data_IF_988013253469
#
_entry.id   IF_988013253469
#
_cell.length_a   1.000
_cell.length_b   1.000
_cell.length_c   1.000
_cell.angle_alpha   90.00
_cell.angle_beta   90.00
_cell.angle_gamma   90.00
#
_symmetry.space_group_name_H-M   'P 1'
#
loop_
_entity.id
_entity.type
_entity.pdbx_description
1 polymer ?
#
# COMPACT_ATOMS: atom_id res chain seq x y z
N UNK A 1 -18.29 0.33 7.60
CA UNK A 1 -16.55 0.79 7.48
C UNK A 1 -15.77 -0.13 8.53
N UNK A 2 -15.47 -0.64 8.13
CA UNK A 2 -14.66 -1.85 8.83
C UNK A 2 -13.01 -0.97 9.16
N UNK A 3 -12.98 -0.94 10.40
CA UNK A 3 -11.17 -0.32 10.31
C UNK A 3 -10.50 -1.76 10.35
N UNK A 4 -9.53 -2.10 10.19
CA UNK A 4 -8.46 -2.97 10.63
C UNK A 4 -6.77 -3.26 10.64
N UNK A 5 -6.35 -3.64 11.49
CA UNK A 5 -4.96 -3.85 11.80
C UNK A 5 -4.65 -4.25 10.84
N UNK A 6 -3.23 -3.52 10.53
CA UNK A 6 -2.43 -3.98 9.17
C UNK A 6 -0.93 -4.24 9.90
N UNK A 7 -0.74 -5.62 9.16
CA UNK A 7 0.73 -6.39 9.81
C UNK A 7 1.90 -5.85 9.15
N UNK A 8 2.69 -5.24 8.64
CA UNK A 8 3.55 -5.23 7.75
C UNK A 8 4.56 -6.14 7.83
N UNK A 9 5.20 -6.86 6.83
CA UNK A 9 5.85 -8.05 6.66
C UNK A 9 7.56 -7.30 6.62
N UNK A 10 8.59 -7.94 7.09
CA UNK A 10 9.92 -7.30 7.15
C UNK A 10 10.58 -7.19 5.65
N UNK A 11 9.91 -8.22 4.66
CA UNK A 11 10.15 -7.64 3.09
C UNK A 11 9.63 -6.62 2.35
N UNK A 12 8.49 -6.12 3.33
CA UNK A 12 7.54 -5.13 2.11
C UNK A 12 8.16 -4.18 2.97
N UNK A 13 8.79 -3.84 4.54
CA UNK A 13 9.58 -2.67 5.06
C UNK A 13 10.82 -2.10 4.70
N UNK A 14 11.47 -3.51 4.09
CA UNK A 14 12.21 -3.00 3.59
C UNK A 14 12.54 -2.93 2.62
N UNK A 15 11.72 -2.85 1.08
CA UNK A 15 11.67 -2.23 -0.09
C UNK A 15 10.91 -1.09 -0.11
N UNK A 16 10.07 -0.85 0.78
CA UNK A 16 9.05 0.04 1.02
C UNK A 16 10.31 1.92 1.17
N UNK A 17 11.26 1.41 2.46
CA UNK A 17 12.29 1.94 2.86
C UNK A 17 13.00 2.72 1.12
N UNK A 18 13.04 1.85 0.64
CA UNK A 18 13.88 2.58 -0.78
C UNK A 18 13.02 2.92 -1.76
N UNK A 19 11.83 2.79 -1.60
CA UNK A 19 10.78 3.35 -3.03
C UNK A 19 9.79 4.39 -2.53
N UNK A 20 9.56 4.83 -1.12
CA UNK A 20 8.99 5.69 -0.54
C UNK A 20 9.48 6.17 0.69
N UNK A 21 9.12 7.78 0.85
CA UNK A 21 8.96 8.02 2.52
C UNK A 21 8.52 7.47 3.25
N UNK A 22 8.46 7.77 4.27
CA UNK A 22 7.74 7.03 5.85
C UNK A 22 6.58 7.58 5.60
N UNK A 23 5.96 8.73 5.59
CA UNK A 23 4.65 9.51 4.97
C UNK A 23 3.83 8.61 4.31
N UNK A 24 4.58 8.70 3.23
CA UNK A 24 3.48 7.78 2.08
C UNK A 24 3.21 6.00 2.48
N UNK A 25 4.26 5.38 3.35
CA UNK A 25 4.32 4.42 3.78
C UNK A 25 3.20 4.67 4.47
N UNK A 26 3.37 5.62 5.47
CA UNK A 26 2.04 5.72 6.69
C UNK A 26 0.69 5.70 5.78
N UNK A 27 0.76 6.43 4.56
CA UNK A 27 -0.37 7.05 3.46
C UNK A 27 -0.92 5.23 3.26
N UNK A 28 -0.36 4.97 2.83
CA UNK A 28 -0.65 3.14 2.33
C UNK A 28 -1.00 2.50 3.36
N UNK A 29 -0.69 2.30 4.62
CA UNK A 29 -1.06 1.39 5.44
C UNK A 29 -2.16 1.91 5.85
N UNK A 30 -2.46 3.38 6.09
CA UNK A 30 -3.65 3.67 6.65
C UNK A 30 -5.24 3.78 5.01
N UNK A 31 -4.53 3.69 4.02
CA UNK A 31 -5.93 3.29 2.97
C UNK A 31 -5.75 1.58 3.34
N UNK A 32 -4.99 0.98 3.36
CA UNK A 32 -5.51 -0.38 3.34
C UNK A 32 -6.00 -0.87 4.52
N UNK A 33 -5.90 -0.18 6.02
CA UNK A 33 -6.97 -0.28 7.29
C UNK A 33 -8.24 0.15 6.79
N UNK A 34 -8.45 1.26 6.05
CA UNK A 34 -9.67 1.27 5.63
C UNK A 34 -10.57 1.01 4.50
N UNK A 35 -10.01 0.06 3.81
CA UNK A 35 -10.01 -0.09 2.30
C UNK A 35 -9.50 -2.06 2.16
N UNK A 36 -9.81 -2.42 3.22
CA UNK A 36 -9.43 -4.16 3.51
C UNK A 36 -9.42 -4.94 2.08
N UNK A 37 -10.92 -4.36 1.37
CA UNK A 37 -11.15 -4.87 -0.44
C UNK A 37 -10.49 -4.44 -0.99
N UNK A 38 -9.48 -3.47 -1.34
CA UNK A 38 -9.26 -3.08 -2.32
C UNK A 38 -8.41 -3.74 -3.21
N UNK A 39 -8.31 -3.26 -4.39
CA UNK A 39 -7.91 -3.97 -5.17
C UNK A 39 -8.48 -5.03 -6.04
N UNK A 40 -7.69 -6.18 -6.77
CA UNK A 40 -7.80 -7.28 -7.49
C UNK A 40 -7.82 -8.58 -6.15
N UNK A 41 -8.54 -8.95 -6.05
CA UNK A 41 -7.92 -10.56 -5.60
C UNK A 41 -7.52 -11.38 -6.60
N UNK A 42 -6.27 -12.11 -6.30
CA UNK A 42 -5.62 -12.79 -6.83
C UNK A 42 -5.95 -14.30 -6.08
N UNK A 43 -6.74 -14.53 -5.98
CA UNK A 43 -6.81 -16.21 -4.98
C UNK A 43 -5.75 -16.28 -3.40
N UNK A 44 -6.59 -17.04 -2.47
CA UNK A 44 -5.87 -17.53 -1.20
C UNK A 44 -5.91 -16.67 -0.07
N UNK A 45 -7.22 -15.92 -0.54
CA UNK A 45 -7.00 -14.50 0.45
C UNK A 45 -6.25 -13.26 -0.11
N UNK A 46 -5.54 -13.40 -1.16
CA UNK A 46 -4.38 -12.43 -1.77
C UNK A 46 -5.04 -11.04 -2.35
N UNK A 47 -4.34 -9.95 -2.34
CA UNK A 47 -4.76 -8.96 -2.99
C UNK A 47 -4.25 -8.12 -3.21
N UNK A 48 -4.13 -7.81 -5.02
CA UNK A 48 -3.40 -6.65 -5.62
C UNK A 48 -3.90 -5.69 -5.95
N UNK A 49 -3.44 -4.21 -5.41
CA UNK A 49 -3.87 -2.89 -5.58
C UNK A 49 -2.93 -2.25 -6.56
N UNK A 50 -2.92 -0.95 -7.18
CA UNK A 50 -1.90 -0.16 -7.60
C UNK A 50 -2.29 1.54 -6.49
N UNK A 51 -0.94 1.57 -5.74
CA UNK A 51 -1.30 2.90 -4.90
C UNK A 51 -0.28 3.93 -5.78
N UNK A 52 -1.42 4.91 -6.04
CA UNK A 52 -0.49 6.16 -6.39
C UNK A 52 -0.03 7.28 -5.05
N UNK A 53 1.50 7.71 -5.22
CA UNK A 53 1.67 8.14 -4.13
C UNK A 53 1.79 9.75 -4.69
N UNK A 54 1.46 10.34 -3.55
CA UNK A 54 1.39 11.79 -3.69
C UNK A 54 2.58 12.11 -4.32
N UNK A 55 2.50 13.22 -5.38
CA UNK A 55 3.83 13.41 -6.28
C UNK A 55 4.46 12.41 -7.05
N UNK A 56 4.00 11.49 -7.12
CA UNK A 56 4.41 10.25 -7.99
C UNK A 56 3.65 9.91 -9.28
N UNK A 57 3.64 11.26 -9.80
CA UNK A 57 2.67 11.00 -11.14
C UNK A 57 3.20 11.94 -12.65
N UNK A 58 3.48 10.88 -13.21
CA UNK A 58 4.29 11.78 -14.73
C UNK A 58 5.42 12.46 -14.48
N UNK A 59 6.64 11.28 -14.50
CA UNK A 59 8.02 11.40 -15.25
C UNK A 59 7.86 10.94 -16.50
N UNK A 60 7.08 10.81 -17.47
CA UNK A 60 6.94 10.49 -19.18
C UNK A 60 7.12 11.34 -19.69
N UNK A 61 8.85 11.99 -20.07
CA UNK A 61 8.72 11.68 -22.01
C UNK A 61 8.47 10.69 -22.48
#
# INVERSE_FOLDING_TARGET
MTLVSVVELPEFRRRARSLMSEAERMALIDFVARNPMAGVSIGGGVRKFRFAREGGGKSGG
#
